data_IF_202145104380
#
_entry.id   IF_202145104380
#
_cell.length_a   1.000
_cell.length_b   1.000
_cell.length_c   1.000
_cell.angle_alpha   90.00
_cell.angle_beta   90.00
_cell.angle_gamma   90.00
#
_symmetry.space_group_name_H-M   'P 1'
#
loop_
_entity.id
_entity.type
_entity.pdbx_description
1 polymer ?
#
# COMPACT_ATOMS: atom_id res chain seq x y z
N UNK A 1 -2.40 -47.88 22.60
CA UNK A 1 -3.02 -47.16 21.04
C UNK A 1 -4.19 -45.92 21.15
N UNK A 2 -4.43 -45.68 22.54
CA UNK A 2 -5.01 -44.21 22.39
C UNK A 2 -4.27 -42.94 22.04
N UNK A 3 -3.08 -43.20 22.26
CA UNK A 3 -1.87 -42.35 22.00
C UNK A 3 -2.04 -42.03 20.74
N UNK A 4 -2.29 -42.87 19.53
CA UNK A 4 -1.59 -42.27 18.05
C UNK A 4 -2.87 -41.56 17.53
N UNK A 5 -4.37 -42.08 17.98
CA UNK A 5 -5.54 -41.29 17.79
C UNK A 5 -5.21 -39.59 18.08
N UNK A 6 -5.57 -39.17 19.11
CA UNK A 6 -4.75 -38.45 19.91
C UNK A 6 -3.68 -37.35 18.87
N UNK A 7 -2.51 -37.71 18.69
CA UNK A 7 -1.43 -37.30 17.73
C UNK A 7 -2.62 -37.26 16.67
N UNK A 8 -2.96 -37.72 16.10
CA UNK A 8 -3.87 -37.25 14.44
C UNK A 8 -4.69 -36.41 14.60
N UNK A 9 -5.45 -36.28 15.79
CA UNK A 9 -6.53 -35.12 15.88
C UNK A 9 -5.94 -33.92 15.92
N UNK A 10 -4.29 -34.05 16.77
CA UNK A 10 -3.71 -32.36 17.24
C UNK A 10 -2.98 -32.21 16.08
N UNK A 11 -2.66 -33.02 14.77
CA UNK A 11 -2.10 -32.57 13.58
C UNK A 11 -3.21 -32.15 12.51
N UNK A 12 -4.55 -32.84 12.78
CA UNK A 12 -5.51 -32.15 12.26
C UNK A 12 -5.93 -30.77 12.33
N UNK A 13 -6.27 -30.58 13.59
CA UNK A 13 -6.44 -29.13 14.16
C UNK A 13 -5.23 -28.19 13.88
N UNK A 14 -4.24 -28.32 13.67
CA UNK A 14 -3.45 -27.45 13.59
C UNK A 14 -3.15 -27.25 11.98
N UNK A 15 -3.60 -28.04 11.41
CA UNK A 15 -3.33 -27.51 10.03
C UNK A 15 -4.75 -26.98 9.70
N UNK A 16 -6.03 -26.88 10.19
CA UNK A 16 -6.58 -26.58 9.87
C UNK A 16 -6.92 -25.06 10.38
N UNK A 17 -6.44 -24.79 11.66
CA UNK A 17 -5.77 -23.22 12.31
C UNK A 17 -4.77 -22.44 10.83
N UNK A 18 -3.91 -22.92 10.34
CA UNK A 18 -3.26 -22.26 9.69
C UNK A 18 -3.92 -22.02 8.16
N UNK A 19 -4.98 -22.43 7.87
CA UNK A 19 -5.54 -22.47 6.75
C UNK A 19 -7.23 -21.48 7.20
N UNK A 20 -7.48 -21.46 8.71
CA UNK A 20 -8.45 -20.81 9.02
C UNK A 20 -8.26 -19.09 8.62
N UNK A 21 -6.88 -18.32 8.75
CA UNK A 21 -6.84 -16.84 8.90
C UNK A 21 -6.91 -16.75 7.25
N UNK A 22 -6.36 -17.20 6.56
CA UNK A 22 -6.45 -17.24 5.15
C UNK A 22 -7.61 -16.25 4.42
N UNK A 23 -7.94 -15.35 3.70
CA UNK A 23 -9.38 -14.43 3.73
C UNK A 23 -9.17 -14.70 2.14
N UNK A 24 -10.38 -14.92 2.07
CA UNK A 24 -11.12 -15.36 0.56
C UNK A 24 -10.47 -14.25 -0.51
N UNK A 25 -10.11 -14.37 -1.82
CA UNK A 25 -9.34 -13.16 -2.24
C UNK A 25 -7.90 -12.62 -2.01
N UNK A 26 -7.53 -13.00 -0.78
CA UNK A 26 -6.12 -12.33 -0.53
C UNK A 26 -5.35 -11.76 -1.45
N UNK A 27 -5.69 -10.88 -2.49
CA UNK A 27 -5.03 -10.00 -3.21
C UNK A 27 -4.12 -9.15 -2.43
N UNK A 28 -3.10 -8.70 -2.73
CA UNK A 28 -1.93 -8.44 -2.17
C UNK A 28 -1.40 -7.31 -3.11
N UNK A 29 -1.28 -6.02 -2.98
CA UNK A 29 -0.53 -5.02 -4.14
C UNK A 29 0.98 -4.95 -3.80
N UNK A 30 1.41 -5.53 -5.39
CA UNK A 30 2.92 -6.11 -5.59
C UNK A 30 3.64 -4.57 -5.47
N UNK A 31 2.91 -3.66 -5.76
CA UNK A 31 3.54 -2.05 -5.81
C UNK A 31 4.59 -2.04 -4.66
N UNK A 32 5.61 -0.90 -5.33
CA UNK A 32 6.88 -0.91 -4.11
C UNK A 32 6.71 0.33 -3.24
N UNK A 33 5.15 0.75 -3.27
CA UNK A 33 4.68 1.96 -2.72
C UNK A 33 4.03 1.27 -1.54
N UNK A 34 4.03 2.31 -0.32
CA UNK A 34 2.40 2.35 0.38
C UNK A 34 1.52 3.83 0.31
N UNK A 35 0.31 3.87 0.37
CA UNK A 35 -0.55 4.72 0.04
C UNK A 35 -0.56 6.03 1.40
N UNK A 36 -1.35 6.64 1.26
CA UNK A 36 -1.14 7.43 2.97
C UNK A 36 -2.23 8.78 2.44
N UNK A 37 -3.29 8.91 2.79
CA UNK A 37 -4.02 9.80 2.54
C UNK A 37 -3.64 11.13 3.77
N UNK A 38 -3.47 12.68 3.04
CA UNK A 38 -2.74 13.39 4.13
C UNK A 38 -4.28 14.62 4.09
N UNK A 39 -4.83 14.93 4.92
CA UNK A 39 -6.07 15.97 4.93
C UNK A 39 -5.38 17.27 4.60
N UNK A 40 -5.29 18.40 3.67
CA UNK A 40 -4.91 19.45 2.93
C UNK A 40 -5.56 20.89 3.14
N UNK A 41 -6.94 20.45 3.76
CA UNK A 41 -7.54 21.24 3.92
C UNK A 41 -9.07 21.04 4.44
N UNK A 42 -10.38 21.32 4.48
CA UNK A 42 -11.56 21.14 5.27
C UNK A 42 -11.98 20.00 4.04
N UNK A 43 -12.05 19.07 4.13
CA UNK A 43 -12.76 17.74 3.10
C UNK A 43 -11.58 17.86 2.23
N UNK A 44 -10.35 18.09 2.41
CA UNK A 44 -9.45 17.64 0.92
C UNK A 44 -8.29 16.85 1.44
N UNK A 45 -8.41 15.51 0.83
CA UNK A 45 -7.81 14.80 0.76
C UNK A 45 -6.62 14.54 -0.18
N UNK A 46 -4.93 14.22 0.09
CA UNK A 46 -4.26 14.13 -1.01
C UNK A 46 -3.70 12.40 -0.81
N UNK A 47 -3.68 11.74 -2.01
CA UNK A 47 -3.07 10.38 -2.28
C UNK A 47 -1.73 10.69 -1.80
N UNK A 48 -1.27 10.30 -1.39
CA UNK A 48 0.22 10.44 -0.95
C UNK A 48 0.74 8.97 -0.99
N UNK A 49 2.02 9.07 -2.23
CA UNK A 49 2.59 6.93 -2.26
C UNK A 49 4.29 7.32 -1.44
N UNK A 50 4.45 6.15 -0.86
CA UNK A 50 5.51 6.41 0.06
C UNK A 50 6.35 5.56 -0.70
N UNK A 51 7.22 5.58 -1.09
CA UNK A 51 9.22 4.73 -1.40
C UNK A 51 9.54 3.92 -0.76
N UNK A 52 9.51 4.84 0.63
CA UNK A 52 10.71 4.72 1.65
C UNK A 52 11.82 5.36 1.09
N UNK A 53 13.19 4.89 1.72
CA UNK A 53 14.17 5.23 1.28
C UNK A 53 14.74 5.93 2.48
N UNK A 54 16.36 6.43 2.62
CA UNK A 54 17.01 6.86 3.67
C UNK A 54 17.91 8.39 2.93
N UNK A 55 17.71 9.02 3.54
CA UNK A 55 18.04 10.48 3.11
C UNK A 55 17.27 11.64 3.06
N UNK A 56 17.39 12.39 2.31
CA UNK A 56 15.97 14.14 2.46
C UNK A 56 14.86 13.26 1.65
N UNK A 57 13.99 13.98 2.05
CA UNK A 57 12.42 14.03 1.57
C UNK A 57 12.62 14.25 -0.06
N UNK A 58 12.43 13.32 -0.76
CA UNK A 58 12.27 14.20 -2.20
C UNK A 58 10.35 13.75 -2.66
N UNK A 59 9.89 14.83 -3.49
CA UNK A 59 8.52 15.02 -3.39
C UNK A 59 8.48 14.75 -5.05
N UNK A 60 7.87 13.59 -5.59
CA UNK A 60 7.07 13.68 -7.03
C UNK A 60 5.87 14.28 -7.36
N UNK A 61 5.93 15.27 -8.27
CA UNK A 61 4.83 15.57 -8.86
C UNK A 61 4.49 15.18 -10.21
N UNK A 62 3.14 14.26 -10.45
CA UNK A 62 3.02 13.65 -11.85
C UNK A 62 2.70 15.35 -12.28
N UNK A 63 2.66 14.82 -14.12
CA UNK A 63 2.35 15.58 -14.98
C UNK A 63 0.62 15.60 -14.81
N UNK A 64 0.50 16.75 -15.85
CA UNK A 64 -1.12 16.84 -16.36
C UNK A 64 -1.74 15.50 -16.88
N UNK A 65 -3.03 14.96 -16.13
CA UNK A 65 -3.46 13.72 -16.60
C UNK A 65 -3.06 12.31 -15.63
N UNK A 66 -1.79 12.63 -14.86
CA UNK A 66 -1.36 11.69 -14.44
C UNK A 66 -1.55 11.59 -12.96
N UNK A 67 -1.46 10.21 -12.33
CA UNK A 67 -1.23 9.94 -10.60
C UNK A 67 0.44 9.75 -10.31
N UNK A 68 0.41 9.88 -8.85
CA UNK A 68 1.58 9.84 -8.78
C UNK A 68 2.28 8.36 -8.85
N UNK A 69 1.28 7.44 -9.05
CA UNK A 69 1.64 5.80 -9.24
C UNK A 69 2.28 5.89 -10.86
N UNK A 70 2.62 6.78 -11.91
CA UNK A 70 3.17 7.04 -12.99
C UNK A 70 4.91 6.62 -12.22
N UNK A 71 4.87 7.13 -11.33
CA UNK A 71 6.36 6.51 -10.70
C UNK A 71 7.09 5.44 -10.30
N UNK A 72 5.74 4.31 -10.37
CA UNK A 72 6.06 3.49 -9.51
C UNK A 72 7.84 2.42 -10.07
N UNK A 73 8.10 2.68 -11.52
CA UNK A 73 9.23 2.57 -11.91
C UNK A 73 10.56 3.33 -11.78
N UNK A 74 10.04 4.51 -11.64
CA UNK A 74 11.47 5.25 -11.38
C UNK A 74 11.54 5.54 -9.86
N UNK A 75 10.77 6.08 -8.57
CA UNK A 75 10.92 6.53 -7.65
C UNK A 75 12.08 5.07 -7.02
N UNK A 76 11.48 3.92 -6.71
CA UNK A 76 12.56 2.92 -6.17
C UNK A 76 14.22 3.36 -6.43
N UNK A 77 14.19 3.54 -7.95
CA UNK A 77 16.03 4.19 -8.53
C UNK A 77 16.27 5.34 -7.15
N UNK A 78 15.71 6.05 -6.44
CA UNK A 78 16.20 6.87 -5.87
C UNK A 78 16.00 7.12 -4.44
N UNK A 79 15.26 5.70 -4.14
CA UNK A 79 15.36 5.55 -2.44
C UNK A 79 16.89 5.01 -1.99
N UNK A 80 17.96 4.99 -2.69
CA UNK A 80 19.50 4.81 -1.87
C UNK A 80 19.72 6.39 -1.40
N UNK A 81 19.49 7.08 -2.12
CA UNK A 81 19.67 8.50 -1.55
C UNK A 81 18.60 9.79 -0.83
N UNK A 82 17.34 8.87 -1.13
CA UNK A 82 15.99 10.38 -0.73
C UNK A 82 14.87 8.99 -0.17
N UNK A 83 14.12 9.60 0.77
CA UNK A 83 12.56 9.22 0.86
C UNK A 83 12.06 9.62 0.07
N UNK A 84 11.73 8.74 -0.73
CA UNK A 84 10.78 9.40 -1.93
C UNK A 84 9.34 9.13 -1.61
N UNK A 85 8.57 10.35 -2.10
CA UNK A 85 7.36 10.20 -1.99
C UNK A 85 6.39 11.14 -3.38
N UNK A 86 5.33 10.52 -3.16
CA UNK A 86 4.70 10.99 -4.70
C UNK A 86 3.13 11.75 -4.02
N UNK A 87 2.88 12.89 -5.28
CA UNK A 87 1.53 13.27 -4.43
C UNK A 87 0.68 13.14 -5.70
N UNK A 88 -0.15 12.46 -5.88
CA UNK A 88 -1.43 12.89 -6.42
C UNK A 88 -2.01 13.99 -6.25
N UNK A 89 -2.63 15.00 -7.59
CA UNK A 89 -3.22 16.33 -7.62
C UNK A 89 -4.65 15.99 -7.16
N UNK A 90 -5.15 17.17 -6.46
CA UNK A 90 -6.37 17.24 -6.34
C UNK A 90 -7.05 17.21 -7.60
N UNK A 91 -8.20 16.20 -7.71
CA UNK A 91 -9.09 16.36 -8.66
C UNK A 91 -8.17 15.03 -9.54
N UNK A 92 -7.60 14.10 -9.13
CA UNK A 92 -6.81 12.69 -10.11
C UNK A 92 -6.78 11.94 -9.03
N UNK A 93 -6.32 11.18 -9.81
CA UNK A 93 -6.98 9.18 -9.27
C UNK A 93 -7.53 9.42 -7.94
N UNK A 94 -7.26 8.98 -6.41
CA UNK A 94 -7.53 9.00 -4.99
C UNK A 94 -7.65 9.83 -4.33
N UNK A 95 -7.21 10.96 -4.99
CA UNK A 95 -7.42 12.64 -4.31
C UNK A 95 -8.70 13.23 -4.43
N UNK A 96 -9.12 13.74 -3.38
CA UNK A 96 -10.19 14.36 -3.62
C UNK A 96 -10.44 15.19 -4.50
N UNK A 97 -11.66 15.20 -5.31
CA UNK A 97 -11.62 15.96 -6.27
C UNK A 97 -12.23 17.48 -6.08
N UNK A 98 -11.85 18.45 -6.80
CA UNK A 98 -12.84 19.80 -6.64
C UNK A 98 -14.19 19.78 -6.38
N UNK A 99 -14.97 20.26 -5.10
CA UNK A 99 -16.37 20.53 -5.73
C UNK A 99 -17.20 21.60 -6.39
N UNK A 100 -17.74 21.48 -7.30
CA UNK A 100 -18.78 22.31 -8.16
C UNK A 100 -19.29 23.32 -7.45
N UNK A 101 -18.81 24.49 -7.73
CA UNK A 101 -19.99 25.65 -6.95
C UNK A 101 -20.94 25.93 -8.37
#
# INVERSE_FOLDING_TARGET
>A
MGRHVLFVGLAVLLFARNLAPQQPGGWHDPSPHTVQFVTVDTNVKLEVLDWGGVGRPLVLLAGGGNTAHVFDDFAPKLTGSYHVYGITRRGFGASSVPSRK
#
